data_IF_100724514870
#
_entry.id   IF_100724514870
#
_cell.length_a   1.000
_cell.length_b   1.000
_cell.length_c   1.000
_cell.angle_alpha   90.00
_cell.angle_beta   90.00
_cell.angle_gamma   90.00
#
_symmetry.space_group_name_H-M   'P 1'
#
loop_
_entity.id
_entity.type
_entity.pdbx_description
1 polymer ?
#
# COMPACT_ATOMS: atom_id res chain seq x y z
N UNK A 1 5.62 -8.98 -2.58
CA UNK A 1 6.91 -8.58 -2.01
C UNK A 1 7.08 -9.86 -0.55
N UNK A 2 6.19 -9.45 0.04
CA UNK A 2 6.52 -10.36 1.62
C UNK A 2 6.75 -12.09 1.79
N UNK A 3 5.73 -12.70 0.84
CA UNK A 3 5.45 -13.53 0.84
C UNK A 3 6.79 -14.03 -0.38
N UNK A 4 6.90 -13.25 -1.30
CA UNK A 4 8.40 -13.83 -2.66
C UNK A 4 9.70 -13.49 -1.39
N UNK A 5 9.68 -12.61 -0.21
CA UNK A 5 10.49 -12.33 0.48
C UNK A 5 10.86 -13.81 1.68
N UNK A 6 9.89 -14.29 2.24
CA UNK A 6 9.90 -15.50 2.43
C UNK A 6 10.24 -16.67 2.00
N UNK A 7 9.53 -16.94 0.43
CA UNK A 7 10.12 -18.02 0.05
C UNK A 7 11.70 -17.63 -0.64
N UNK A 8 12.17 -16.65 -0.85
CA UNK A 8 13.71 -16.64 -1.44
C UNK A 8 14.25 -16.78 0.16
N UNK A 9 14.31 -16.58 1.32
CA UNK A 9 14.91 -16.77 2.38
C UNK A 9 14.77 -18.12 2.85
N UNK A 10 13.89 -18.91 2.29
CA UNK A 10 14.00 -20.06 2.88
C UNK A 10 13.93 -21.73 2.06
N UNK A 11 14.33 -21.14 0.81
CA UNK A 11 15.25 -21.77 -0.57
C UNK A 11 16.59 -21.78 0.26
N UNK A 12 17.39 -21.04 1.21
CA UNK A 12 18.66 -20.88 1.55
C UNK A 12 18.54 -21.81 3.32
N UNK A 13 17.38 -20.82 4.31
CA UNK A 13 17.36 -21.83 5.78
C UNK A 13 16.43 -22.70 5.97
N UNK A 14 16.32 -23.42 6.14
CA UNK A 14 14.87 -24.62 6.56
C UNK A 14 14.42 -24.69 7.93
N UNK A 15 15.41 -24.30 8.73
CA UNK A 15 14.83 -23.76 10.05
C UNK A 15 13.99 -22.52 10.85
N UNK A 16 12.82 -22.86 10.34
CA UNK A 16 11.74 -21.35 10.59
C UNK A 16 10.84 -21.81 10.93
N UNK A 17 10.50 -20.96 11.84
CA UNK A 17 8.96 -21.04 13.23
C UNK A 17 8.45 -20.11 12.98
N UNK A 18 6.95 -20.40 12.79
CA UNK A 18 6.30 -19.61 12.65
C UNK A 18 5.89 -18.76 14.30
N UNK A 19 6.19 -17.75 13.85
CA UNK A 19 5.61 -16.81 15.62
C UNK A 19 5.77 -15.27 14.80
N UNK A 20 4.95 -14.08 14.96
CA UNK A 20 4.35 -13.04 14.80
C UNK A 20 4.07 -11.97 15.78
N UNK A 21 5.25 -11.06 15.52
CA UNK A 21 5.28 -9.67 16.69
C UNK A 21 3.29 -9.60 16.69
N UNK A 22 3.47 -8.38 17.79
CA UNK A 22 1.82 -8.02 18.45
C UNK A 22 1.24 -7.45 16.95
N UNK A 23 0.25 -7.74 16.41
CA UNK A 23 0.05 -7.03 15.59
C UNK A 23 -0.54 -7.25 14.32
N UNK A 24 1.06 -8.22 13.88
CA UNK A 24 1.39 -8.87 13.16
C UNK A 24 0.59 -9.61 12.36
N UNK A 25 -0.03 -9.58 10.97
CA UNK A 25 -1.06 -10.61 10.47
C UNK A 25 -0.22 -12.14 10.25
N UNK A 26 0.68 -11.87 9.69
CA UNK A 26 2.19 -13.03 9.37
C UNK A 26 3.62 -12.67 10.11
N UNK A 27 4.20 -13.57 9.96
CA UNK A 27 5.41 -13.18 10.70
C UNK A 27 6.27 -14.87 10.95
N UNK A 28 7.48 -15.21 10.39
CA UNK A 28 8.46 -15.95 10.29
C UNK A 28 10.01 -16.01 11.09
N UNK A 29 10.03 -17.07 11.51
CA UNK A 29 11.87 -16.70 12.44
C UNK A 29 12.21 -17.34 11.58
N UNK A 30 13.68 -17.38 11.03
CA UNK A 30 14.72 -18.10 10.77
C UNK A 30 15.66 -18.20 11.62
N UNK A 31 15.76 -19.62 11.96
CA UNK A 31 15.94 -19.17 13.97
C UNK A 31 17.73 -19.54 13.35
N UNK A 32 18.49 -19.63 12.53
CA UNK A 32 19.86 -19.77 12.24
C UNK A 32 20.47 -18.19 12.03
N UNK A 33 19.52 -17.52 11.39
CA UNK A 33 19.76 -15.97 11.38
C UNK A 33 19.53 -15.20 12.72
N UNK A 34 18.32 -15.44 13.54
CA UNK A 34 17.80 -14.90 14.42
C UNK A 34 17.31 -13.77 13.73
N UNK A 35 16.68 -13.89 12.24
CA UNK A 35 15.96 -13.06 11.71
C UNK A 35 14.09 -13.55 11.44
N UNK A 36 13.92 -12.19 12.24
CA UNK A 36 12.10 -12.49 12.19
C UNK A 36 11.87 -11.61 10.61
N UNK A 37 10.92 -12.25 10.16
CA UNK A 37 10.14 -11.14 9.16
C UNK A 37 8.94 -11.18 9.39
N UNK A 38 8.10 -9.97 8.89
CA UNK A 38 6.74 -9.65 9.45
C UNK A 38 5.87 -9.26 8.50
N UNK A 39 4.29 -9.75 8.33
CA UNK A 39 3.34 -8.80 7.63
C UNK A 39 2.45 -8.28 8.51
N UNK A 40 2.79 -6.60 8.47
CA UNK A 40 1.25 -6.10 9.01
C UNK A 40 0.22 -5.23 8.20
N UNK A 41 -0.70 -5.96 8.15
CA UNK A 41 -2.02 -5.42 6.94
C UNK A 41 -2.33 -3.95 7.79
N UNK A 42 -2.22 -3.34 7.04
CA UNK A 42 -2.85 -2.15 6.48
C UNK A 42 -2.94 -1.31 5.24
N UNK A 43 -4.43 -0.53 4.77
CA UNK A 43 -4.77 -0.46 3.60
C UNK A 43 -4.20 1.10 3.54
N UNK A 44 -4.76 1.77 4.63
CA UNK A 44 -4.78 3.09 4.43
C UNK A 44 -3.35 3.58 5.17
N UNK A 45 -2.72 2.66 5.95
CA UNK A 45 -1.96 3.31 6.97
C UNK A 45 -2.54 3.56 8.26
N UNK A 46 -3.39 4.67 8.35
CA UNK A 46 -4.29 5.56 9.67
C UNK A 46 -5.83 4.25 9.95
N UNK A 47 -6.28 4.32 11.17
CA UNK A 47 -7.31 3.86 11.60
C UNK A 47 -8.46 4.23 10.89
N UNK A 48 -9.35 2.66 10.06
CA UNK A 48 -10.63 3.31 9.53
C UNK A 48 -11.56 2.06 9.95
N UNK A 49 -13.20 2.78 9.63
CA UNK A 49 -13.71 1.72 10.04
C UNK A 49 -15.33 2.22 9.31
N UNK A 50 -16.32 1.52 9.33
CA UNK A 50 -17.80 1.69 9.01
C UNK A 50 -17.72 3.16 10.04
N UNK A 51 -18.56 4.00 9.01
CA UNK A 51 -19.44 5.13 9.82
C UNK A 51 -20.37 5.05 10.09
N UNK A 52 -21.56 5.09 10.65
CA UNK A 52 -23.42 5.37 10.57
C UNK A 52 -23.62 6.34 11.27
N UNK A 53 -24.61 7.08 10.45
CA UNK A 53 -25.39 8.66 11.25
C UNK A 53 -25.59 8.52 12.96
N UNK A 54 -25.71 8.94 13.23
CA UNK A 54 -26.36 9.11 15.00
C UNK A 54 -27.78 9.72 14.53
N UNK A 55 -28.74 8.86 15.55
CA UNK A 55 -30.43 9.50 16.02
C UNK A 55 -29.94 10.67 16.28
N UNK A 56 -28.59 10.91 17.42
CA UNK A 56 -28.49 12.61 17.94
C UNK A 56 -28.21 13.76 16.66
N UNK A 57 -27.48 12.88 15.74
CA UNK A 57 -27.15 14.33 14.57
C UNK A 57 -25.83 14.30 15.13
N UNK A 58 -25.29 15.74 14.23
CA UNK A 58 -24.38 15.90 13.90
C UNK A 58 -23.54 16.52 12.63
N UNK A 59 -22.48 17.79 12.36
CA UNK A 59 -22.02 18.07 11.22
C UNK A 59 -22.43 16.76 10.09
N UNK A 60 -21.78 15.84 9.94
CA UNK A 60 -21.99 15.24 8.55
C UNK A 60 -23.43 14.51 8.77
N UNK A 61 -24.55 14.70 9.32
CA UNK A 61 -25.69 14.25 9.12
C UNK A 61 -26.53 15.47 8.53
N UNK A 62 -26.08 16.54 8.89
CA UNK A 62 -26.47 17.69 8.84
C UNK A 62 -26.23 17.99 6.91
N UNK A 63 -24.86 17.40 6.89
CA UNK A 63 -24.40 17.97 5.41
C UNK A 63 -25.15 16.60 4.75
N UNK A 64 -26.04 16.16 4.89
CA UNK A 64 -26.61 14.62 4.23
C UNK A 64 -26.19 13.21 4.60
N UNK A 65 -24.80 13.05 4.94
CA UNK A 65 -24.28 11.92 4.90
C UNK A 65 -25.21 10.75 6.16
N UNK A 66 -25.10 9.46 5.50
CA UNK A 66 -25.69 8.75 6.34
C UNK A 66 -24.78 7.52 6.94
N UNK A 67 -24.28 7.37 5.85
CA UNK A 67 -22.69 6.18 5.98
C UNK A 67 -22.13 6.18 5.65
N UNK A 68 -20.73 5.61 6.08
CA UNK A 68 -19.65 6.04 4.99
C UNK A 68 -18.12 5.41 5.57
N UNK A 69 -17.01 5.69 5.67
CA UNK A 69 -15.86 5.32 6.33
C UNK A 69 -14.97 6.02 7.38
N UNK A 70 -15.01 6.25 8.40
CA UNK A 70 -14.55 7.06 9.27
C UNK A 70 -12.98 6.64 9.18
N UNK A 71 -11.81 7.79 8.70
CA UNK A 71 -10.50 7.53 8.83
C UNK A 71 -10.04 8.52 9.41
N UNK A 72 -9.31 8.20 10.90
CA UNK A 72 -8.79 8.89 11.48
C UNK A 72 -7.32 9.36 11.38
N UNK A 73 -6.85 10.22 10.36
CA UNK A 73 -5.69 10.91 9.78
C UNK A 73 -4.61 10.91 10.60
N UNK A 74 -4.70 11.05 11.54
CA UNK A 74 -3.87 11.13 13.00
C UNK A 74 -3.40 9.98 13.76
N UNK A 75 -4.55 8.73 13.30
CA UNK A 75 -4.14 7.94 14.46
C UNK A 75 -3.68 6.49 13.59
N UNK A 76 -2.43 6.10 13.69
CA UNK A 76 -2.32 4.87 12.82
C UNK A 76 -3.12 3.44 13.19
N UNK A 77 -3.21 2.81 12.53
CA UNK A 77 -4.32 1.59 12.32
C UNK A 77 -3.90 0.13 13.61
N UNK A 78 -4.30 -0.23 14.19
CA UNK A 78 -3.33 -0.61 15.05
C UNK A 78 -2.73 -2.08 15.09
N UNK A 79 -2.70 -2.45 13.81
CA UNK A 79 -2.11 -3.96 13.30
C UNK A 79 -0.57 -3.52 13.22
N UNK A 80 -0.10 -2.03 13.18
CA UNK A 80 0.92 -2.01 12.76
C UNK A 80 1.77 -0.41 13.97
N UNK A 81 0.33 0.06 14.34
CA UNK A 81 1.12 1.04 15.49
C UNK A 81 2.57 0.39 16.25
N UNK A 82 2.71 -0.78 16.34
CA UNK A 82 3.89 -1.07 17.47
C UNK A 82 5.21 -1.47 16.46
N UNK A 83 5.02 -1.30 14.94
CA UNK A 83 6.09 -1.98 14.60
C UNK A 83 7.41 -0.93 14.64
N UNK A 84 7.14 0.23 14.43
CA UNK A 84 8.27 1.28 14.42
C UNK A 84 9.21 0.51 15.50
N UNK A 85 8.60 0.81 17.00
CA UNK A 85 9.67 -0.07 17.97
C UNK A 85 10.31 -1.14 17.80
N UNK A 86 9.57 -2.25 17.23
CA UNK A 86 9.94 -3.99 16.84
C UNK A 86 10.82 -3.96 16.10
N UNK A 87 10.84 -3.18 15.00
CA UNK A 87 11.75 -3.56 13.76
C UNK A 87 12.79 -2.71 13.41
N UNK A 88 13.98 -3.29 12.81
CA UNK A 88 15.03 -2.76 12.50
C UNK A 88 14.86 -2.28 11.11
N UNK A 89 13.90 -2.88 10.18
CA UNK A 89 14.17 -2.53 9.19
C UNK A 89 12.19 -2.44 8.95
N UNK A 90 12.05 -1.40 8.25
CA UNK A 90 10.82 -0.95 8.07
C UNK A 90 10.44 -0.45 6.29
N UNK A 91 9.22 -1.32 5.83
CA UNK A 91 9.32 -1.38 4.40
C UNK A 91 7.60 -0.77 4.71
N UNK A 92 6.68 0.59 4.46
CA UNK A 92 5.99 0.18 4.23
C UNK A 92 5.19 1.16 2.99
N UNK A 93 4.32 0.67 2.58
CA UNK A 93 3.23 1.51 0.90
C UNK A 93 1.85 1.19 1.47
N UNK A 94 1.00 1.73 0.56
CA UNK A 94 -0.30 2.33 0.51
C UNK A 94 -0.84 2.68 -0.44
N UNK A 95 -1.81 2.68 -1.56
CA UNK A 95 -2.44 2.76 -2.62
C UNK A 95 -3.63 3.01 -3.32
N UNK A 96 -3.76 1.38 -3.37
CA UNK A 96 -4.85 0.76 -4.52
C UNK A 96 -6.46 1.04 -3.33
N UNK A 97 -6.63 1.03 -1.91
CA UNK A 97 -7.56 1.77 -1.28
C UNK A 97 -7.83 3.24 -1.28
N UNK A 98 -7.09 4.02 -1.80
CA UNK A 98 -7.39 5.58 -1.95
C UNK A 98 -8.02 5.81 -3.09
N UNK A 99 -8.25 4.98 -4.53
CA UNK A 99 -8.86 5.07 -5.62
C UNK A 99 -9.46 4.09 -5.60
N UNK A 100 -10.67 3.42 -4.77
CA UNK A 100 -11.39 2.37 -5.21
C UNK A 100 -12.32 2.57 -4.92
N UNK A 101 -13.58 3.30 -5.59
CA UNK A 101 -14.79 3.37 -5.87
C UNK A 101 -15.81 2.47 -5.47
N UNK A 102 -14.89 1.31 -5.95
CA UNK A 102 -15.81 0.15 -5.11
C UNK A 102 -15.62 -0.38 -4.00
N UNK A 103 -14.55 0.30 -3.49
CA UNK A 103 -14.69 -0.11 -1.41
C UNK A 103 -15.37 1.25 -1.04
N UNK A 104 -15.10 2.18 -1.39
CA UNK A 104 -15.32 3.85 -0.82
C UNK A 104 -16.13 4.39 -1.80
N UNK A 105 -17.20 3.61 -1.89
CA UNK A 105 -18.26 4.61 -2.86
C UNK A 105 -18.40 5.90 -2.40
N UNK A 106 -17.91 6.95 -4.05
CA UNK A 106 -18.08 8.39 -3.15
C UNK A 106 -18.96 9.05 -3.32
N UNK A 107 -20.66 8.21 -3.02
CA UNK A 107 -21.66 8.57 -2.71
C UNK A 107 -22.23 8.10 -1.48
N UNK A 108 -22.36 6.77 -1.97
CA UNK A 108 -23.33 5.79 -0.99
C UNK A 108 -22.85 5.28 0.08
N UNK A 109 -21.11 5.49 -0.01
CA UNK A 109 -20.50 5.20 1.25
C UNK A 109 -18.91 5.94 1.72
N UNK A 110 -18.49 7.18 1.11
CA UNK A 110 -17.71 7.56 1.07
C UNK A 110 -16.19 8.15 2.13
N UNK A 111 -15.13 8.33 1.50
CA UNK A 111 -14.09 8.22 2.99
C UNK A 111 -15.04 9.67 3.77
N UNK A 112 -14.90 9.53 5.53
CA UNK A 112 -15.32 11.05 6.18
C UNK A 112 -13.65 10.76 6.81
N UNK A 113 -13.36 11.42 6.81
CA UNK A 113 -11.93 11.99 7.35
C UNK A 113 -11.82 12.55 8.98
N UNK A 114 -11.35 12.60 9.92
CA UNK A 114 -11.41 12.20 11.29
C UNK A 114 -10.37 13.00 11.72
N UNK A 115 -9.84 14.03 12.72
CA UNK A 115 -8.68 14.32 13.05
C UNK A 115 -8.66 14.90 14.58
N UNK A 116 -8.13 14.29 15.86
CA UNK A 116 -8.79 14.11 16.80
C UNK A 116 -9.79 14.16 17.24
N UNK A 117 -10.28 13.12 17.06
CA UNK A 117 -11.84 12.64 16.87
C UNK A 117 -12.64 13.33 16.36
N UNK A 118 -12.76 14.70 15.84
CA UNK A 118 -13.85 15.32 14.99
C UNK A 118 -13.60 15.23 13.80
N UNK A 119 -14.86 14.99 12.94
CA UNK A 119 -14.85 15.56 11.24
C UNK A 119 -14.39 16.32 11.03
N UNK A 120 -13.37 16.23 9.75
CA UNK A 120 -12.83 17.60 8.93
C UNK A 120 -13.57 17.75 7.95
N UNK A 121 -14.47 19.03 8.28
CA UNK A 121 -15.50 20.16 7.70
C UNK A 121 -14.72 21.37 6.81
N UNK A 122 -14.74 20.92 5.10
CA UNK A 122 -16.04 20.42 4.54
C UNK A 122 -15.08 19.28 4.19
N UNK A 123 -16.17 18.39 3.88
CA UNK A 123 -15.41 16.75 3.56
C UNK A 123 -14.49 16.59 2.22
N UNK A 124 -13.08 16.18 2.56
CA UNK A 124 -12.08 16.04 2.03
C UNK A 124 -12.48 14.79 0.85
N UNK A 125 -11.93 14.92 -0.63
CA UNK A 125 -11.36 13.58 -1.54
C UNK A 125 -10.37 12.57 -0.91
N UNK A 126 -10.66 12.21 -1.04
CA UNK A 126 -9.36 10.54 -0.67
C UNK A 126 -7.86 11.01 -0.96
N UNK A 127 -7.82 11.86 -2.67
CA UNK A 127 -6.44 12.40 -2.62
C UNK A 127 -5.59 13.60 -1.14
N UNK A 128 -6.66 14.59 -1.41
CA UNK A 128 -6.46 15.54 0.26
C UNK A 128 -6.04 14.66 2.01
N UNK A 129 -7.13 13.40 1.55
CA UNK A 129 -7.40 12.46 2.64
C UNK A 129 -5.88 11.87 3.05
N UNK A 130 -5.03 11.54 1.77
CA UNK A 130 -3.92 10.55 1.80
C UNK A 130 -3.16 10.95 1.62
N UNK A 131 -2.81 12.46 1.41
CA UNK A 131 -1.80 14.03 1.91
C UNK A 131 -1.98 14.30 3.66
N UNK A 132 -2.91 14.12 4.19
CA UNK A 132 -3.13 14.36 5.67
C UNK A 132 -2.55 13.22 6.14
N UNK A 133 -2.92 11.78 6.00
CA UNK A 133 -2.85 10.64 6.54
C UNK A 133 -0.86 10.78 6.47
N UNK A 134 -0.53 10.69 5.31
CA UNK A 134 1.17 10.85 5.34
C UNK A 134 1.85 11.55 5.92
N UNK A 135 1.23 12.77 5.96
CA UNK A 135 1.52 14.10 7.05
C UNK A 135 1.79 13.52 8.33
N UNK A 136 1.31 12.84 9.13
CA UNK A 136 1.22 12.63 10.30
C UNK A 136 1.56 10.93 10.65
N UNK A 137 1.53 9.73 9.44
CA UNK A 137 2.11 8.23 9.85
C UNK A 137 3.51 8.76 9.65
N UNK A 138 4.21 9.34 8.41
CA UNK A 138 5.65 9.45 8.40
C UNK A 138 5.84 10.09 9.54
N UNK A 139 5.98 10.88 10.07
CA UNK A 139 6.44 11.57 11.78
C UNK A 139 6.26 10.50 12.72
N UNK A 140 4.83 10.19 12.42
CA UNK A 140 5.01 8.54 13.87
C UNK A 140 6.34 7.62 13.47
N UNK A 141 5.80 7.29 12.42
CA UNK A 141 7.03 6.58 12.34
C UNK A 141 8.53 6.60 12.61
N UNK A 142 9.23 8.00 12.22
CA UNK A 142 10.49 8.58 12.53
C UNK A 142 10.26 8.66 14.51
N UNK A 143 9.06 9.13 14.87
CA UNK A 143 9.48 9.49 15.88
C UNK A 143 9.55 8.33 17.44
N UNK A 144 9.25 7.32 16.84
CA UNK A 144 8.94 5.54 17.35
C UNK A 144 9.43 4.58 16.85
N UNK A 145 10.40 4.53 16.02
CA UNK A 145 11.22 3.82 15.27
C UNK A 145 12.51 3.41 16.30
N UNK A 146 13.32 2.89 16.26
CA UNK A 146 14.18 2.62 16.57
C UNK A 146 16.01 3.23 16.56
N UNK A 147 16.73 3.03 17.14
CA UNK A 147 17.75 3.90 17.17
C UNK A 147 18.75 2.78 16.01
N UNK A 148 19.15 3.50 14.85
CA UNK A 148 19.54 2.99 13.53
C UNK A 148 18.69 2.18 12.76
N UNK A 149 17.35 2.15 13.06
CA UNK A 149 16.06 1.61 12.16
C UNK A 149 16.51 2.22 10.72
N UNK A 150 16.10 1.31 9.45
CA UNK A 150 16.01 1.83 8.06
C UNK A 150 15.05 1.55 7.77
N UNK A 151 14.63 2.53 7.36
CA UNK A 151 12.95 3.35 6.42
C UNK A 151 12.69 3.05 5.53
N UNK A 152 11.90 2.12 4.36
CA UNK A 152 11.66 2.33 3.34
C UNK A 152 10.10 2.33 3.15
N UNK A 153 9.84 3.41 2.24
CA UNK A 153 8.77 3.61 1.19
C UNK A 153 8.53 3.00 0.14
N UNK A 154 7.85 1.52 0.05
CA UNK A 154 7.22 1.28 -1.70
C UNK A 154 6.52 2.46 -2.34
N UNK A 155 6.90 2.42 -3.50
CA UNK A 155 6.04 3.14 -4.86
C UNK A 155 5.02 2.02 -5.24
N UNK A 156 3.72 2.30 -5.16
CA UNK A 156 2.39 2.14 -5.51
C UNK A 156 2.63 0.94 -6.36
N UNK A 157 2.52 -0.07 -6.23
CA UNK A 157 2.40 -1.02 -7.26
C UNK A 157 1.29 -0.59 -8.08
N UNK A 158 1.47 -1.00 -9.31
CA UNK A 158 0.35 -0.86 -10.62
C UNK A 158 -0.64 -2.01 -10.58
N UNK A 159 -1.38 -1.60 -10.75
CA UNK A 159 -2.69 -2.66 -11.63
C UNK A 159 -2.92 -2.65 -13.01
N UNK A 160 -3.50 -4.08 -13.62
CA UNK A 160 -2.58 -4.03 -15.16
C UNK A 160 -4.55 -4.13 -16.01
N UNK A 161 -5.49 -2.89 -15.34
CA UNK A 161 -6.88 -3.60 -15.84
C UNK A 161 -7.12 -3.22 -17.47
N UNK A 162 -7.60 -3.60 -18.61
CA UNK A 162 -7.98 -3.22 -20.08
C UNK A 162 -9.29 -3.36 -20.34
N UNK A 163 -9.95 -2.74 -21.09
CA UNK A 163 -11.25 -2.52 -21.17
C UNK A 163 -12.50 -2.46 -20.21
N UNK A 164 -12.48 -1.93 -18.31
CA UNK A 164 -12.52 -1.02 -17.80
C UNK A 164 -11.78 -1.49 -16.40
N UNK A 165 -12.79 -0.86 -14.85
CA UNK A 165 -12.07 -1.78 -14.33
C UNK A 165 -12.60 -3.26 -13.79
N UNK A 166 -12.54 -3.80 -12.62
CA UNK A 166 -12.71 -5.27 -12.13
C UNK A 166 -14.08 -5.54 -12.39
N UNK A 167 -14.93 -4.54 -11.78
CA UNK A 167 -16.13 -4.73 -11.69
C UNK A 167 -16.94 -3.91 -12.95
N UNK A 168 -16.65 -3.56 -13.90
CA UNK A 168 -16.83 -2.84 -15.27
C UNK A 168 -16.51 -4.03 -16.75
N UNK A 169 -15.86 -5.04 -16.01
CA UNK A 169 -15.72 -6.28 -16.91
C UNK A 169 -14.04 -6.14 -17.60
N UNK A 170 -12.99 -5.23 -16.90
CA UNK A 170 -11.61 -5.38 -17.19
C UNK A 170 -11.36 -6.65 -16.72
N UNK A 171 -9.95 -6.77 -18.09
CA UNK A 171 -9.38 -7.62 -17.87
C UNK A 171 -7.66 -7.51 -17.63
N UNK A 172 -6.53 -8.51 -17.83
CA UNK A 172 -5.62 -8.37 -18.02
C UNK A 172 -4.78 -9.85 -18.24
N UNK A 173 -5.38 -10.30 -19.23
CA UNK A 173 -4.83 -11.67 -20.11
C UNK A 173 -3.24 -11.90 -20.87
N UNK A 174 -2.35 -10.32 -20.74
CA UNK A 174 -1.32 -10.37 -21.54
C UNK A 174 0.03 -11.42 -21.40
N UNK A 175 0.13 -12.00 -22.20
CA UNK A 175 1.43 -12.82 -21.78
C UNK A 175 2.69 -12.54 -22.23
N UNK A 176 2.94 -10.80 -22.59
CA UNK A 176 4.11 -10.47 -22.93
C UNK A 176 3.93 -8.92 -21.96
N UNK A 177 5.22 -8.45 -21.65
CA UNK A 177 5.68 -7.46 -21.38
C UNK A 177 5.02 -6.25 -22.34
N UNK A 178 4.17 -4.76 -21.51
CA UNK A 178 3.91 -3.55 -22.34
C UNK A 178 5.44 -3.20 -23.40
N UNK A 179 4.81 -2.44 -24.48
CA UNK A 179 5.80 -1.50 -25.41
C UNK A 179 5.42 -0.01 -24.36
N UNK A 180 6.74 0.80 -24.77
CA UNK A 180 6.17 2.21 -23.92
C UNK A 180 5.24 2.99 -24.39
N UNK A 181 4.86 2.70 -25.76
CA UNK A 181 3.46 3.77 -25.95
C UNK A 181 2.40 2.65 -24.90
N UNK A 182 2.02 1.57 -25.18
CA UNK A 182 1.35 0.89 -24.36
C UNK A 182 1.13 1.37 -22.92
N UNK A 183 2.50 1.28 -22.14
CA UNK A 183 2.03 1.72 -20.39
C UNK A 183 1.62 3.50 -21.02
N UNK A 184 2.18 4.30 -21.62
CA UNK A 184 1.47 5.11 -21.69
C UNK A 184 0.44 5.55 -21.37
N UNK A 185 -0.30 4.49 -22.86
CA UNK A 185 -1.47 4.70 -22.75
C UNK A 185 -2.29 4.50 -21.41
N UNK A 186 -1.81 3.40 -20.46
CA UNK A 186 -2.45 2.66 -20.09
C UNK A 186 -2.64 3.47 -18.66
N UNK A 187 -1.14 4.31 -17.97
CA UNK A 187 -0.84 5.12 -17.22
C UNK A 187 -0.52 6.27 -16.91
N UNK A 188 -0.81 7.10 -18.01
CA UNK A 188 -0.93 8.83 -18.01
C UNK A 188 -1.73 9.03 -17.35
N UNK A 189 -1.30 10.01 -16.23
CA UNK A 189 -2.29 11.40 -15.97
C UNK A 189 -2.96 11.97 -17.22
N UNK A 190 -2.14 12.44 -17.91
CA UNK A 190 -3.01 13.02 -19.54
C UNK A 190 -3.65 12.71 -20.50
N UNK A 191 -3.78 11.31 -20.18
CA UNK A 191 -4.45 10.81 -21.25
C UNK A 191 -5.87 9.94 -20.23
N UNK A 192 -5.69 10.19 -18.95
CA UNK A 192 -6.64 9.51 -18.16
C UNK A 192 -6.69 8.29 -17.92
N UNK A 193 -5.38 7.05 -18.29
CA UNK A 193 -5.64 5.90 -18.18
C UNK A 193 -6.15 5.26 -17.40
N UNK A 194 -6.13 4.15 -17.95
CA UNK A 194 -7.49 3.00 -16.52
C UNK A 194 -6.46 2.77 -15.37
N UNK A 195 -5.24 2.81 -15.76
CA UNK A 195 -4.45 2.20 -14.32
C UNK A 195 -3.96 3.40 -13.37
N UNK A 196 -4.38 4.98 -13.97
CA UNK A 196 -3.39 5.79 -13.62
C UNK A 196 -3.52 6.46 -12.24
N UNK A 197 -4.05 5.60 -11.38
CA UNK A 197 -4.10 6.13 -10.03
C UNK A 197 -2.59 5.61 -9.32
N UNK A 198 -1.68 4.96 -9.64
CA UNK A 198 -0.81 4.67 -9.54
C UNK A 198 0.36 5.49 -9.59
N UNK A 199 0.38 6.38 -10.33
CA UNK A 199 1.35 7.38 -10.74
C UNK A 199 0.43 9.14 -9.70
N UNK A 200 -0.89 8.87 -9.69
CA UNK A 200 -1.04 9.40 -8.74
C UNK A 200 -0.79 9.80 -7.37
N UNK A 201 -0.95 8.24 -6.56
CA UNK A 201 -0.94 7.88 -5.66
C UNK A 201 0.67 8.19 -5.29
N UNK A 202 1.49 7.79 -6.43
CA UNK A 202 3.07 8.54 -6.01
C UNK A 202 3.21 9.73 -6.50
N UNK A 203 2.80 10.64 -6.87
CA UNK A 203 2.75 12.17 -7.02
C UNK A 203 2.53 12.51 -5.28
N UNK A 204 1.87 12.07 -4.71
CA UNK A 204 1.88 12.44 -3.28
C UNK A 204 2.70 11.61 -2.14
N UNK A 205 3.05 10.76 -2.52
CA UNK A 205 4.47 9.65 -1.63
C UNK A 205 5.26 10.99 -2.06
N UNK A 206 5.82 10.70 -3.40
CA UNK A 206 7.24 11.63 -3.35
C UNK A 206 6.96 12.57 -2.36
N UNK A 207 5.65 14.10 -2.57
CA UNK A 207 5.57 15.05 -2.33
C UNK A 207 5.83 14.81 -0.19
N UNK A 208 5.30 13.77 -0.09
CA UNK A 208 5.49 13.27 1.35
C UNK A 208 6.49 13.09 2.16
N UNK A 209 7.33 12.18 1.27
CA UNK A 209 8.59 11.69 1.42
C UNK A 209 9.63 13.15 1.30
N UNK A 210 9.45 13.92 0.66
CA UNK A 210 10.03 14.95 0.54
C UNK A 210 10.67 15.57 1.97
N UNK A 211 11.87 15.27 2.22
CA UNK A 211 12.86 15.55 3.78
C UNK A 211 12.92 14.52 4.43
N UNK A 212 11.89 13.73 4.46
CA UNK A 212 11.76 12.90 5.17
C UNK A 212 13.03 11.64 5.25
N UNK A 213 13.18 11.01 6.25
CA UNK A 213 14.51 10.09 6.47
C UNK A 213 14.20 9.15 5.83
N UNK A 214 13.23 8.88 5.14
CA UNK A 214 12.56 7.35 4.50
C UNK A 214 13.52 7.21 2.74
N UNK A 215 13.94 6.30 2.57
CA UNK A 215 14.21 5.79 1.49
C UNK A 215 13.19 5.22 0.43
N UNK A 216 13.26 5.72 -0.55
CA UNK A 216 12.25 5.53 -1.63
C UNK A 216 12.75 4.18 -2.39
N UNK A 217 11.61 2.98 -2.06
CA UNK A 217 11.68 2.02 -3.32
C UNK A 217 10.98 2.15 -3.90
N UNK A 218 11.41 2.32 -5.35
CA UNK A 218 10.81 2.65 -6.41
C UNK A 218 10.82 1.54 -7.75
N UNK A 219 9.44 0.76 -7.08
CA UNK A 219 9.11 -0.27 -8.28
C UNK A 219 8.25 0.00 -9.33
N UNK A 220 7.56 1.30 -8.81
CA UNK A 220 6.23 1.42 -10.01
C UNK A 220 6.60 1.55 -11.50
N UNK A 221 7.72 2.13 -11.82
CA UNK A 221 8.02 2.16 -13.67
C UNK A 221 8.10 1.05 -13.78
N UNK A 222 8.98 0.45 -13.22
CA UNK A 222 9.62 -1.37 -13.96
C UNK A 222 8.55 -1.86 -13.80
N UNK A 223 7.04 -1.79 -13.05
CA UNK A 223 6.07 -3.03 -12.83
C UNK A 223 5.02 -2.04 -14.00
N UNK A 224 5.07 -1.30 -14.35
CA UNK A 224 3.97 -0.65 -15.15
C UNK A 224 4.17 -1.50 -16.65
N UNK A 225 5.47 -2.02 -17.26
CA UNK A 225 5.69 -2.82 -18.11
C UNK A 225 5.06 -4.50 -18.14
N UNK A 226 4.92 -5.16 -16.65
CA UNK A 226 4.48 -6.22 -16.63
C UNK A 226 3.82 -6.82 -16.51
N UNK A 227 2.36 -6.31 -17.20
CA UNK A 227 0.93 -6.39 -17.92
C UNK A 227 0.84 -8.46 -17.60
N UNK A 228 2.10 -9.11 -18.03
CA UNK A 228 2.28 -10.53 -18.03
C UNK A 228 2.74 -11.20 -16.49
N UNK A 229 2.66 -10.63 -15.79
CA UNK A 229 2.64 -11.05 -14.48
C UNK A 229 1.70 -11.07 -13.40
N UNK A 230 0.68 -10.90 -13.88
CA UNK A 230 -0.79 -11.09 -13.25
C UNK A 230 -1.29 -12.77 -13.25
N UNK A 231 -1.42 -13.16 -12.08
CA UNK A 231 -2.42 -14.60 -12.27
C UNK A 231 -3.38 -14.21 -13.10
N UNK A 232 -4.33 -13.56 -13.00
CA UNK A 232 -5.76 -12.97 -13.93
C UNK A 232 -6.24 -13.90 -13.43
N UNK A 233 -6.99 -14.82 -14.70
CA UNK A 233 -7.95 -15.74 -14.43
C UNK A 233 -7.87 -17.04 -13.19
N UNK A 234 -5.96 -17.14 -12.75
CA UNK A 234 -5.61 -18.22 -12.45
C UNK A 234 -6.01 -17.62 -10.92
N UNK A 235 -6.38 -16.33 -10.50
CA UNK A 235 -6.29 -15.77 -9.28
C UNK A 235 -7.55 -16.14 -8.20
N UNK A 236 -7.95 -17.44 -8.85
CA UNK A 236 -9.03 -18.00 -8.15
C UNK A 236 -10.33 -17.31 -7.39
N UNK A 237 -10.51 -16.08 -8.43
CA UNK A 237 -11.79 -15.01 -8.36
C UNK A 237 -12.97 -15.33 -9.49
N UNK A 238 -14.11 -14.66 -9.40
CA UNK A 238 -14.76 -14.36 -10.07
C UNK A 238 -14.74 -13.76 -11.31
N UNK A 239 -13.77 -12.89 -11.70
CA UNK A 239 -13.10 -11.57 -12.41
C UNK A 239 -11.81 -12.01 -12.45
N UNK A 240 -10.93 -11.13 -13.23
CA UNK A 240 -9.00 -11.56 -13.69
C UNK A 240 -8.69 -10.51 -12.46
N UNK A 241 -7.49 -11.30 -11.78
CA UNK A 241 -6.69 -10.87 -10.67
C UNK A 241 -5.98 -10.14 -10.89
N UNK A 242 -5.77 -8.79 -11.91
CA UNK A 242 -4.87 -7.83 -12.13
C UNK A 242 -4.13 -6.98 -11.25
N UNK A 243 -4.18 -6.73 -9.92
CA UNK A 243 -3.88 -6.53 -8.68
C UNK A 243 -2.79 -7.25 -8.09
N UNK A 244 -2.90 -8.35 -7.96
CA UNK A 244 -1.85 -9.08 -7.56
C UNK A 244 -0.77 -9.84 -7.92
N UNK A 245 0.06 -10.31 -7.78
CA UNK A 245 1.04 -10.69 -8.70
C UNK A 245 1.45 -12.49 -8.79
N UNK A 246 1.90 -12.98 -9.85
CA UNK A 246 2.41 -14.46 -9.76
C UNK A 246 3.84 -14.36 -8.95
N UNK A 247 3.67 -15.65 -7.88
CA UNK A 247 5.17 -16.05 -7.55
C UNK A 247 5.53 -17.50 -8.18
N UNK A 248 6.69 -17.45 -8.11
CA UNK A 248 7.72 -16.58 -8.72
C UNK A 248 7.21 -15.47 -10.26
N UNK A 249 7.79 -14.66 -9.96
CA UNK A 249 7.49 -12.99 -11.02
C UNK A 249 8.19 -11.94 -10.22
N UNK A 250 7.37 -10.44 -10.77
CA UNK A 250 8.11 -9.46 -10.60
C UNK A 250 8.65 -9.01 -8.92
N UNK A 251 7.99 -9.55 -8.04
CA UNK A 251 7.85 -9.21 -7.06
C UNK A 251 9.59 -10.25 -6.06
N UNK A 252 9.60 -10.61 -6.74
CA UNK A 252 11.00 -11.36 -6.45
C UNK A 252 11.97 -10.09 -6.96
N UNK A 253 12.01 -9.71 -7.93
CA UNK A 253 13.19 -8.50 -8.25
C UNK A 253 12.72 -7.25 -7.76
N UNK A 254 11.47 -6.94 -6.88
CA UNK A 254 11.45 -5.83 -5.71
C UNK A 254 11.94 -6.32 -4.69
N UNK A 255 12.25 -7.17 -3.96
CA UNK A 255 13.06 -8.01 -3.06
C UNK A 255 14.40 -7.49 -3.39
N UNK A 256 15.19 -8.16 -4.93
CA UNK A 256 16.40 -7.58 -5.52
C UNK A 256 16.62 -6.06 -5.48
N UNK A 257 15.81 -5.41 -5.72
CA UNK A 257 16.02 -4.11 -5.56
C UNK A 257 16.24 -3.44 -4.26
N UNK A 258 15.35 -4.12 -3.27
CA UNK A 258 15.20 -3.62 -1.78
C UNK A 258 16.82 -4.19 -0.91
N UNK A 259 17.13 -5.36 -1.39
CA UNK A 259 18.79 -5.95 -0.68
C UNK A 259 19.44 -4.84 -1.31
N UNK A 260 19.54 -4.97 -2.78
CA UNK A 260 20.51 -3.41 -3.16
C UNK A 260 20.78 -2.43 -2.84
N UNK A 261 20.07 -1.58 -2.70
CA UNK A 261 19.24 -0.56 -1.55
C UNK A 261 19.59 -0.33 -0.32
N UNK A 262 19.30 -1.46 0.63
CA UNK A 262 19.62 -2.05 2.09
C UNK A 262 21.32 -2.10 2.25
N UNK A 263 21.97 -2.67 1.01
CA UNK A 263 23.23 -3.07 0.86
C UNK A 263 24.05 -1.46 1.21
N UNK A 264 23.71 -0.54 -0.11
CA UNK A 264 23.76 0.67 -0.28
C UNK A 264 23.98 1.16 1.26
N UNK A 265 22.89 0.90 2.06
CA UNK A 265 22.98 2.07 2.77
C UNK A 265 24.39 1.45 4.06
N UNK A 266 24.01 0.21 4.24
CA UNK A 266 25.34 -0.44 5.28
C UNK A 266 27.06 0.23 4.85
N UNK A 267 26.56 0.06 3.02
CA UNK A 267 28.36 0.37 2.59
C UNK A 267 28.83 1.69 2.92
N UNK A 268 27.80 2.55 4.02
CA UNK A 268 28.60 4.04 4.16
C UNK A 268 28.47 4.08 5.26
N UNK A 269 28.62 3.34 6.13
CA UNK A 269 28.49 3.39 7.62
C UNK A 269 29.91 2.58 8.02
#
# INVERSE_FOLDING_TARGET
MFVSLFCTLKSVSNEVKKWRPVGADRGFTFLQYNLTIAYHRTNLLARYGRWSANSNGGVLETLGFKEGFRVDVDVPESTWMQAPGFHDILILNTGHWWWAPSKFDPVKSPMLFFKKDQPIIPPLPPDRGLDMVLEHMIPYVEERERSGAIKFFRTQSPRHFEGGDWDQGGSCQRNQPLSTEQVEELFSVKNNGTNVEVRLVNEHLYKALKGSSFKILDITRMSEFRADAHPSTAGGKKHDDCMHWCLPGITDTWNDLFIELLNSIKGRS
#
